data_IF_230708886249
#
_entry.id   IF_230708886249
#
_cell.length_a   1.000
_cell.length_b   1.000
_cell.length_c   1.000
_cell.angle_alpha   90.00
_cell.angle_beta   90.00
_cell.angle_gamma   90.00
#
_symmetry.space_group_name_H-M   'P 1'
#
loop_
_entity.id
_entity.type
_entity.pdbx_description
1 polymer ?
#
# COMPACT_ATOMS: atom_id res chain seq x y z
N UNK A 1 -19.80 4.90 7.75
CA UNK A 1 -19.54 3.83 7.55
C UNK A 1 -19.44 2.99 6.61
N UNK A 2 -20.15 3.67 5.03
CA UNK A 2 -19.94 3.45 4.01
C UNK A 2 -17.83 4.00 3.26
N UNK A 3 -17.62 4.95 3.88
CA UNK A 3 -16.47 5.00 3.78
C UNK A 3 -15.29 4.38 4.17
N UNK A 4 -15.44 3.27 5.30
CA UNK A 4 -14.26 2.65 6.32
C UNK A 4 -14.53 1.37 4.90
N UNK A 5 -15.55 0.86 4.73
CA UNK A 5 -15.58 -0.36 4.11
C UNK A 5 -15.19 -0.38 2.66
N UNK A 6 -15.40 0.98 1.82
CA UNK A 6 -14.92 1.28 0.56
C UNK A 6 -12.98 1.38 0.75
N UNK A 7 -12.63 2.11 1.86
CA UNK A 7 -11.19 2.33 1.86
C UNK A 7 -10.30 0.88 2.06
N UNK A 8 -11.26 0.01 3.21
CA UNK A 8 -10.87 -1.17 2.95
C UNK A 8 -10.25 -2.33 1.95
N UNK A 9 -11.18 -1.84 0.93
CA UNK A 9 -11.69 -2.97 0.18
C UNK A 9 -10.75 -2.11 -1.18
N UNK A 10 -10.57 -0.73 -1.31
CA UNK A 10 -9.42 -0.52 -1.85
C UNK A 10 -8.03 -0.87 -1.66
N UNK A 11 -8.02 -0.71 -0.37
CA UNK A 11 -6.17 -1.39 0.45
C UNK A 11 -6.21 -2.61 0.34
N UNK A 12 -7.06 -3.66 0.38
CA UNK A 12 -6.74 -4.92 0.04
C UNK A 12 -6.54 -5.30 -1.22
N UNK A 13 -7.64 -4.50 -2.62
CA UNK A 13 -6.86 -4.36 -3.62
C UNK A 13 -5.41 -4.04 -3.83
N UNK A 14 -4.96 -2.83 -3.30
CA UNK A 14 -3.75 -2.61 -4.10
C UNK A 14 -3.06 -3.23 -3.37
N UNK A 15 -3.09 -3.73 -1.98
CA UNK A 15 -1.85 -4.73 -1.53
C UNK A 15 -2.11 -6.16 -2.40
N UNK A 16 -2.74 -6.35 -2.85
CA UNK A 16 -2.40 -7.52 -3.71
C UNK A 16 -2.03 -6.87 -5.37
N UNK A 17 -2.02 -6.16 -5.85
CA UNK A 17 -1.56 -5.55 -6.63
C UNK A 17 -0.11 -5.28 -6.44
N UNK A 18 0.84 -4.91 -5.21
CA UNK A 18 2.08 -4.36 -4.71
C UNK A 18 2.51 -5.43 -4.71
N UNK A 19 1.74 -6.08 -3.84
CA UNK A 19 2.19 -8.03 -3.40
C UNK A 19 2.73 -8.58 -4.93
N UNK A 20 1.73 -8.81 -6.18
CA UNK A 20 2.33 -9.13 -7.22
C UNK A 20 3.35 -8.48 -8.55
N UNK A 21 3.08 -7.16 -7.65
CA UNK A 21 4.40 -6.69 -8.40
C UNK A 21 6.07 -6.60 -7.99
N UNK A 22 6.28 -7.11 -6.99
CA UNK A 22 7.20 -6.94 -6.34
C UNK A 22 7.46 -8.87 -5.71
N UNK A 23 6.58 -9.78 -6.51
CA UNK A 23 6.64 -11.08 -6.54
C UNK A 23 7.85 -11.47 -6.83
N UNK A 24 8.41 -10.99 -7.54
CA UNK A 24 9.56 -11.41 -8.79
C UNK A 24 10.73 -10.53 -8.05
N UNK A 25 10.61 -9.76 -7.01
CA UNK A 25 12.12 -9.17 -6.46
C UNK A 25 12.60 -9.98 -5.37
N UNK A 26 13.69 -9.21 -5.48
CA UNK A 26 15.16 -9.99 -4.25
C UNK A 26 14.91 -9.11 -2.69
N UNK A 27 14.37 -10.34 -1.70
CA UNK A 27 14.19 -9.22 -0.02
C UNK A 27 15.46 -8.40 0.11
N UNK A 28 15.34 -7.11 0.67
CA UNK A 28 16.54 -6.69 1.30
C UNK A 28 17.18 -7.47 2.34
N UNK A 29 18.61 -7.30 1.86
CA UNK A 29 19.85 -8.53 3.25
C UNK A 29 20.39 -7.29 4.45
N UNK A 30 19.79 -5.98 4.08
CA UNK A 30 19.98 -5.05 5.32
C UNK A 30 19.22 -4.65 5.91
N UNK A 31 19.12 -4.41 7.15
CA UNK A 31 18.10 -4.07 7.97
C UNK A 31 17.60 -2.77 7.90
N UNK A 32 18.38 -1.87 7.86
CA UNK A 32 18.12 -0.05 6.86
C UNK A 32 17.00 -0.06 5.89
N UNK A 33 17.53 -1.16 5.38
CA UNK A 33 16.56 -0.80 3.65
C UNK A 33 15.60 -0.95 3.97
N UNK A 34 15.09 -2.23 5.42
CA UNK A 34 13.76 -2.79 6.04
C UNK A 34 12.95 -1.19 6.23
N UNK A 35 14.03 -0.50 6.87
CA UNK A 35 13.74 0.82 7.58
C UNK A 35 12.85 2.06 6.70
N UNK A 36 14.02 2.22 5.67
CA UNK A 36 13.85 3.03 4.18
C UNK A 36 12.23 2.48 3.48
N UNK A 37 12.11 1.51 3.44
CA UNK A 37 10.94 0.64 3.40
C UNK A 37 9.48 1.49 3.88
N UNK A 38 9.94 1.25 4.91
CA UNK A 38 8.48 1.34 6.10
C UNK A 38 8.44 2.72 5.83
N UNK A 39 9.33 3.90 6.27
CA UNK A 39 9.54 5.28 5.84
C UNK A 39 8.98 5.51 5.07
N UNK A 40 9.40 5.10 3.80
CA UNK A 40 8.67 4.93 2.43
C UNK A 40 7.14 4.78 2.05
N UNK A 41 6.92 4.23 2.91
CA UNK A 41 5.29 3.91 2.85
C UNK A 41 4.49 4.45 3.74
N UNK A 42 4.70 4.64 4.78
CA UNK A 42 4.31 5.92 5.58
C UNK A 42 4.28 7.33 5.03
N UNK A 43 5.28 7.49 4.39
CA UNK A 43 5.41 9.00 3.80
C UNK A 43 4.66 9.05 2.55
N UNK A 44 4.41 7.94 2.00
CA UNK A 44 3.43 7.57 0.95
C UNK A 44 1.86 7.79 1.23
N UNK A 45 1.87 7.54 2.69
CA UNK A 45 0.31 7.04 3.14
C UNK A 45 -0.04 8.74 3.32
N UNK A 46 1.15 9.31 3.70
CA UNK A 46 0.87 10.91 4.18
C UNK A 46 0.54 11.92 2.84
N UNK A 47 1.37 11.43 1.99
CA UNK A 47 1.28 12.37 0.48
C UNK A 47 -0.47 11.50 0.33
N UNK A 48 -1.14 12.76 -0.53
CA UNK A 48 -2.76 12.67 -0.57
C UNK A 48 -3.55 11.76 0.49
N UNK A 49 -3.37 12.51 1.43
CA UNK A 49 -4.95 12.34 2.42
C UNK A 49 -5.76 13.19 2.42
N UNK A 50 -5.57 13.95 1.29
CA UNK A 50 -6.48 15.01 0.88
C UNK A 50 -6.59 14.74 -0.76
N UNK A 51 -6.26 14.18 -1.39
CA UNK A 51 -6.64 13.68 -2.97
C UNK A 51 -7.44 12.64 -2.90
N UNK A 52 -8.61 12.69 -3.82
CA UNK A 52 -9.41 12.03 -4.40
C UNK A 52 -9.22 11.44 -5.50
N UNK A 53 -8.09 10.42 -5.69
CA UNK A 53 -8.26 9.62 -7.20
C UNK A 53 -9.44 9.13 -7.96
N UNK A 54 -10.18 8.65 -7.39
CA UNK A 54 -11.66 8.39 -8.00
C UNK A 54 -12.75 8.72 -6.67
N UNK A 55 -14.22 9.61 -7.39
CA UNK A 55 -15.09 9.99 -6.58
C UNK A 55 -16.56 9.89 -7.36
N UNK A 56 -16.99 8.56 -6.60
CA UNK A 56 -18.06 8.46 -7.60
C UNK A 56 -18.93 9.11 -6.71
N UNK A 57 -20.21 8.95 -6.48
CA UNK A 57 -21.46 8.97 -5.55
C UNK A 57 -21.77 7.70 -4.99
N UNK A 58 -20.96 7.87 -3.72
CA UNK A 58 -21.31 6.85 -2.56
C UNK A 58 -19.73 5.93 -2.11
N UNK A 59 -18.54 6.18 -3.29
CA UNK A 59 -17.81 5.45 -3.40
C UNK A 59 -16.23 6.75 -3.35
N UNK A 60 -15.69 6.37 -2.71
CA UNK A 60 -14.54 7.57 -2.83
C UNK A 60 -12.88 6.77 -2.81
N UNK A 61 -12.31 7.45 -3.55
CA UNK A 61 -11.05 6.42 -3.65
C UNK A 61 -9.62 7.39 -3.53
N UNK A 62 -9.14 7.65 -1.94
CA UNK A 62 -8.26 8.50 -1.46
C UNK A 62 -7.16 7.99 -2.14
N UNK A 63 -6.23 8.75 -2.46
CA UNK A 63 -4.64 8.31 -3.12
C UNK A 63 -4.22 7.65 -1.95
N UNK A 64 -4.20 8.13 -0.46
CA UNK A 64 -4.05 7.71 0.47
C UNK A 64 -4.13 5.75 0.73
N UNK A 65 -5.53 5.77 0.60
CA UNK A 65 -5.94 4.58 0.89
C UNK A 65 -4.87 3.38 -0.55
N UNK A 66 -4.71 4.12 -1.75
CA UNK A 66 -4.33 3.28 -2.93
C UNK A 66 -2.79 2.93 -2.32
N UNK A 67 -1.95 4.22 -1.88
CA UNK A 67 -0.67 4.10 -1.92
C UNK A 67 -0.48 3.00 -0.35
N UNK A 68 -0.67 3.52 0.57
CA UNK A 68 -0.56 2.68 1.98
C UNK A 68 -1.24 1.05 1.24
N UNK A 69 -2.09 0.62 0.70
CA UNK A 69 -2.18 -0.93 -0.09
C UNK A 69 -1.26 -1.11 -0.89
N UNK A 70 -0.50 -0.63 -1.51
CA UNK A 70 0.69 -0.69 -2.27
C UNK A 70 2.06 -0.80 -1.39
N UNK A 71 1.75 -0.17 -0.59
CA UNK A 71 2.99 -0.10 0.43
C UNK A 71 2.84 -1.83 1.32
N UNK A 72 1.79 -1.82 1.92
CA UNK A 72 2.06 -3.36 2.63
C UNK A 72 2.10 -4.53 1.76
N UNK A 73 1.34 -3.86 0.43
CA UNK A 73 1.67 -5.32 -0.09
C UNK A 73 3.12 -5.87 -0.90
N UNK A 74 3.87 -4.16 -0.97
CA UNK A 74 5.05 -4.61 -1.04
C UNK A 74 6.28 -5.07 -0.13
N UNK A 75 5.58 -4.76 1.45
CA UNK A 75 6.53 -5.13 2.63
C UNK A 75 5.63 -6.79 2.68
N UNK A 76 4.49 -7.13 2.64
CA UNK A 76 4.18 -7.96 2.69
C UNK A 76 4.85 -9.45 1.28
N UNK A 77 5.08 -8.86 0.21
CA UNK A 77 6.21 -10.19 -0.57
C UNK A 77 7.10 -9.71 -0.18
N UNK A 78 7.99 -9.03 0.30
CA UNK A 78 9.52 -9.27 0.86
C UNK A 78 9.60 -9.93 1.91
N UNK A 79 8.71 -9.92 2.85
CA UNK A 79 8.90 -10.55 4.28
C UNK A 79 8.57 -11.96 3.81
N UNK A 80 7.50 -12.53 2.89
CA UNK A 80 7.05 -13.76 2.28
C UNK A 80 8.18 -14.16 2.20
N UNK A 81 8.84 -13.80 1.14
CA UNK A 81 10.27 -14.02 0.61
C UNK A 81 11.09 -14.07 1.61
N UNK A 82 11.28 -13.79 2.45
CA UNK A 82 12.24 -13.78 3.33
C UNK A 82 12.68 -15.04 4.48
N UNK A 83 10.94 -15.79 4.39
CA UNK A 83 11.30 -17.18 5.07
C UNK A 83 11.64 -18.09 3.82
#
# INVERSE_FOLDING_TARGET
MNSIISSLAVILFFTVIGWLLLRGAKPPKKWWVWVLIILATIVAGYIGIGTIVVGWPGFEVHLNDCLQGLGFGVIGALVIKNK
#
